data_IF_677017511247
#
_entry.id   IF_677017511247
#
_cell.length_a   1.000
_cell.length_b   1.000
_cell.length_c   1.000
_cell.angle_alpha   90.00
_cell.angle_beta   90.00
_cell.angle_gamma   90.00
#
_symmetry.space_group_name_H-M   'P 1'
#
loop_
_entity.id
_entity.type
_entity.pdbx_description
1 polymer ?
#
# COMPACT_ATOMS: atom_id res chain seq x y z
N UNK A 1 -12.65 35.62 32.59
CA UNK A 1 -12.96 35.19 31.24
C UNK A 1 -14.03 34.63 31.28
N UNK A 2 -15.13 35.11 30.56
CA UNK A 2 -16.49 34.72 30.51
C UNK A 2 -17.08 33.48 30.45
N UNK A 3 -18.07 32.81 31.24
CA UNK A 3 -18.43 31.58 31.02
C UNK A 3 -19.03 31.28 29.64
N UNK A 4 -19.38 31.84 28.92
CA UNK A 4 -20.12 31.58 27.57
C UNK A 4 -19.09 31.99 26.62
N UNK A 5 -17.74 32.26 26.48
CA UNK A 5 -16.67 32.09 25.73
C UNK A 5 -16.06 30.58 25.93
N UNK A 6 -15.92 30.11 27.33
CA UNK A 6 -15.50 29.06 27.80
C UNK A 6 -16.15 27.56 27.29
N UNK A 7 -17.75 27.79 27.07
CA UNK A 7 -18.70 27.16 26.75
C UNK A 7 -18.34 26.93 25.23
N UNK A 8 -18.64 27.80 24.61
CA UNK A 8 -18.08 28.35 22.88
C UNK A 8 -16.95 27.76 22.50
N UNK A 9 -16.07 27.81 23.30
CA UNK A 9 -14.42 27.57 22.86
C UNK A 9 -14.48 26.22 22.81
N UNK A 10 -15.19 25.31 23.78
CA UNK A 10 -15.61 23.66 24.14
C UNK A 10 -16.81 22.85 22.91
N UNK A 11 -17.36 24.05 22.58
CA UNK A 11 -18.36 23.33 21.63
C UNK A 11 -17.72 23.00 20.43
N UNK A 12 -17.07 24.53 19.89
CA UNK A 12 -15.95 24.66 18.54
C UNK A 12 -14.73 23.55 18.53
N UNK A 13 -14.18 22.89 19.75
CA UNK A 13 -13.57 21.83 19.96
C UNK A 13 -13.79 20.82 19.82
N UNK A 14 -15.29 20.60 20.05
CA UNK A 14 -15.75 19.27 19.95
C UNK A 14 -16.23 18.81 18.56
N UNK A 15 -16.68 19.90 17.77
CA UNK A 15 -17.22 20.16 16.43
C UNK A 15 -15.72 19.53 15.24
N UNK A 16 -14.14 20.05 15.86
CA UNK A 16 -13.00 20.11 14.97
C UNK A 16 -12.50 19.06 15.15
N UNK A 17 -12.56 17.86 16.03
CA UNK A 17 -12.38 16.83 16.60
C UNK A 17 -12.75 15.19 15.93
N UNK A 18 -13.88 15.73 15.18
CA UNK A 18 -14.70 14.27 14.44
C UNK A 18 -15.11 14.25 13.36
N UNK A 19 -13.78 15.61 12.11
CA UNK A 19 -14.26 15.38 10.52
C UNK A 19 -12.93 14.17 10.43
N UNK A 20 -14.28 13.70 9.24
CA UNK A 20 -13.58 12.12 8.88
C UNK A 20 -12.20 12.41 7.85
N UNK A 21 -11.35 11.93 8.42
CA UNK A 21 -9.56 11.83 7.92
C UNK A 21 -10.07 11.12 6.48
N UNK A 22 -9.91 11.95 5.45
CA UNK A 22 -10.01 11.07 3.89
C UNK A 22 -8.93 10.13 3.63
N UNK A 23 -8.55 9.04 4.89
CA UNK A 23 -7.73 7.79 4.30
C UNK A 23 -7.52 7.07 2.63
N UNK A 24 -6.94 7.49 1.68
CA UNK A 24 -7.02 7.05 0.34
C UNK A 24 -6.36 5.73 0.32
N UNK A 25 -6.74 4.28 -0.03
CA UNK A 25 -5.92 3.37 -0.36
C UNK A 25 -5.51 3.85 -1.99
N UNK A 26 -4.06 4.03 -2.44
CA UNK A 26 -3.62 4.38 -2.89
C UNK A 26 -2.25 3.64 -3.41
N UNK A 27 -1.55 3.06 -4.68
CA UNK A 27 -0.29 2.64 -4.58
C UNK A 27 0.26 3.80 -5.23
N UNK A 28 -0.19 4.78 -5.55
CA UNK A 28 0.72 6.11 -6.61
C UNK A 28 1.74 6.54 -5.38
N UNK A 29 1.80 6.36 -4.31
CA UNK A 29 2.79 7.31 -3.19
C UNK A 29 3.98 6.49 -3.50
N UNK A 30 3.51 5.05 -4.06
CA UNK A 30 5.23 3.97 -4.05
C UNK A 30 5.39 3.26 -5.29
N UNK A 31 4.65 3.52 -6.24
CA UNK A 31 5.12 2.91 -7.49
C UNK A 31 4.16 4.27 -8.40
N UNK A 32 4.93 4.17 -9.79
CA UNK A 32 4.44 5.47 -10.74
C UNK A 32 3.99 4.91 -12.05
N UNK A 33 2.80 4.50 -12.37
CA UNK A 33 2.34 3.40 -13.66
C UNK A 33 2.91 4.06 -14.63
N UNK A 34 4.19 5.51 -15.10
CA UNK A 34 4.24 5.49 -16.37
C UNK A 34 5.79 4.58 -16.37
N UNK A 35 6.24 4.69 -15.23
CA UNK A 35 7.70 3.75 -15.10
C UNK A 35 7.30 2.26 -14.59
N UNK A 36 8.10 1.46 -15.74
CA UNK A 36 7.39 -0.03 -16.29
C UNK A 36 8.71 -0.98 -16.44
N UNK A 37 8.99 -1.75 -15.30
CA UNK A 37 9.98 -2.20 -15.34
C UNK A 37 9.72 -3.79 -15.65
N UNK A 38 10.05 -4.26 -16.76
CA UNK A 38 10.05 -5.68 -17.01
C UNK A 38 11.01 -6.76 -16.41
N UNK A 39 10.80 -8.25 -15.63
CA UNK A 39 11.27 -8.69 -15.04
C UNK A 39 11.68 -10.23 -15.55
N UNK A 40 12.75 -10.63 -15.61
CA UNK A 40 12.70 -11.68 -16.16
C UNK A 40 14.10 -12.70 -15.22
N UNK A 41 13.32 -14.14 -14.03
CA UNK A 41 13.97 -14.74 -13.57
C UNK A 41 13.37 -15.68 -13.11
N UNK A 42 13.91 -16.11 -12.33
CA UNK A 42 13.45 -17.82 -11.55
C UNK A 42 12.52 -17.10 -9.97
N UNK A 43 11.01 -17.71 -10.03
CA UNK A 43 10.20 -16.70 -8.84
C UNK A 43 10.80 -18.19 -7.73
N UNK A 44 11.24 -17.72 -7.05
CA UNK A 44 11.92 -18.16 -5.94
C UNK A 44 11.21 -18.27 -4.72
N UNK A 45 10.11 -17.56 -4.45
CA UNK A 45 8.92 -17.39 -2.92
C UNK A 45 7.72 -17.04 -3.85
N UNK A 46 6.56 -17.41 -3.28
CA UNK A 46 5.45 -16.67 -3.43
C UNK A 46 4.72 -16.56 -1.66
N UNK A 47 4.49 -15.29 -1.39
CA UNK A 47 4.05 -15.09 -0.17
C UNK A 47 2.50 -15.01 -0.32
N UNK A 48 1.13 -15.58 -0.14
CA UNK A 48 -0.06 -15.15 -0.54
C UNK A 48 -0.90 -15.06 1.06
N UNK A 49 -0.78 -14.12 0.96
CA UNK A 49 -0.97 -13.64 2.84
C UNK A 49 -1.51 -11.84 2.44
N UNK A 50 -2.62 -11.78 3.38
CA UNK A 50 -3.37 -10.18 3.71
C UNK A 50 -2.34 -9.59 5.00
N UNK A 51 -2.59 -8.27 4.09
CA UNK A 51 -3.49 -7.66 3.39
C UNK A 51 -3.02 -7.39 1.90
N UNK A 52 -1.36 -7.75 1.46
CA UNK A 52 -0.64 -8.03 0.18
C UNK A 52 -0.06 -9.23 -0.16
N UNK A 53 -0.41 -9.76 -1.04
CA UNK A 53 0.71 -11.00 -1.57
C UNK A 53 1.93 -10.64 -2.54
N UNK A 54 2.37 -11.49 -2.32
CA UNK A 54 4.25 -11.22 -3.00
C UNK A 54 4.59 -12.11 -3.63
N UNK A 55 5.43 -11.99 -4.36
CA UNK A 55 6.32 -12.49 -5.83
C UNK A 55 8.14 -12.27 -5.27
N UNK A 56 8.51 -13.09 -5.09
CA UNK A 56 9.94 -13.21 -5.12
C UNK A 56 10.66 -13.65 -5.95
N UNK A 57 11.67 -13.16 -7.04
CA UNK A 57 12.76 -13.91 -8.18
C UNK A 57 13.67 -13.19 -8.48
N UNK A 58 14.40 -14.09 -8.53
CA UNK A 58 16.22 -14.35 -8.64
C UNK A 58 16.34 -13.67 -9.70
N UNK A 59 16.71 -12.49 -10.35
CA UNK A 59 17.05 -11.70 -11.44
C UNK A 59 18.56 -11.48 -12.19
N UNK A 60 18.77 -11.91 -13.27
CA UNK A 60 20.44 -11.77 -13.66
C UNK A 60 20.50 -10.32 -14.16
N UNK A 61 20.89 -9.60 -13.31
CA UNK A 61 21.16 -8.30 -14.11
C UNK A 61 22.23 -8.07 -15.27
N UNK A 62 22.38 -6.27 -15.39
CA UNK A 62 23.30 -6.19 -16.91
C UNK A 62 24.34 -6.47 -16.17
N UNK A 63 25.37 -6.45 -15.48
CA UNK A 63 26.36 -7.09 -14.58
C UNK A 63 26.93 -8.58 -14.52
N UNK A 64 25.87 -9.50 -14.76
CA UNK A 64 25.73 -10.81 -14.37
C UNK A 64 25.06 -11.23 -13.20
N UNK A 65 25.14 -10.26 -12.21
CA UNK A 65 24.70 -10.90 -11.12
C UNK A 65 23.82 -10.96 -10.77
N UNK A 66 23.33 -12.28 -9.68
CA UNK A 66 21.79 -12.48 -9.52
C UNK A 66 21.25 -11.23 -8.26
N UNK A 67 20.06 -10.78 -8.36
CA UNK A 67 19.42 -10.41 -7.41
C UNK A 67 18.32 -10.39 -7.16
N UNK A 68 17.90 -10.48 -5.45
CA UNK A 68 16.19 -10.92 -5.15
C UNK A 68 15.62 -9.61 -5.68
N UNK A 69 14.67 -9.96 -6.74
CA UNK A 69 13.55 -8.60 -6.42
C UNK A 69 12.04 -9.12 -5.64
N UNK A 70 11.68 -8.21 -4.78
CA UNK A 70 10.66 -8.21 -4.74
C UNK A 70 9.21 -7.57 -5.56
N UNK A 71 8.18 -8.26 -5.81
CA UNK A 71 6.99 -7.85 -6.23
C UNK A 71 5.70 -7.92 -5.84
N UNK A 72 5.53 -6.22 -5.21
CA UNK A 72 3.95 -6.37 -4.38
C UNK A 72 2.80 -6.45 -5.22
N UNK A 73 1.62 -7.66 -5.16
CA UNK A 73 0.22 -7.75 -5.19
C UNK A 73 -0.41 -7.70 -5.08
N UNK A 74 -2.04 -7.66 -5.35
CA UNK A 74 -3.32 -7.08 -4.74
C UNK A 74 -3.24 -8.21 -3.33
N UNK A 75 -4.27 -8.04 -2.75
CA UNK A 75 -4.67 -8.56 -1.84
C UNK A 75 -4.84 -9.89 -2.24
N UNK A 76 -4.99 -11.31 -1.52
CA UNK A 76 -5.56 -12.59 -1.82
C UNK A 76 -6.44 -12.72 -2.35
N UNK A 77 -7.62 -12.08 -1.46
CA UNK A 77 -9.23 -12.07 -2.06
C UNK A 77 -9.51 -11.65 -3.37
N UNK A 78 -8.55 -10.56 -3.62
CA UNK A 78 -9.10 -10.16 -5.07
C UNK A 78 -8.20 -10.82 -5.67
N UNK A 79 -6.85 -11.61 -5.89
CA UNK A 79 -6.38 -12.46 -6.51
C UNK A 79 -7.27 -13.80 -6.99
N UNK A 80 -7.39 -14.33 -5.68
CA UNK A 80 -8.48 -15.43 -5.66
C UNK A 80 -9.84 -15.23 -6.67
N UNK A 81 -10.30 -13.86 -6.40
CA UNK A 81 -11.41 -13.56 -8.05
C UNK A 81 -11.02 -13.63 -9.20
N UNK A 82 -9.74 -13.64 -9.15
CA UNK A 82 -9.23 -13.59 -10.97
C UNK A 82 -8.14 -15.19 -11.31
N UNK A 83 -8.76 -15.80 -10.09
CA UNK A 83 -8.29 -17.73 -10.41
C UNK A 83 -7.25 -18.19 -9.80
N UNK A 84 -6.28 -17.24 -9.05
CA UNK A 84 -5.05 -17.65 -8.02
C UNK A 84 -5.08 -18.53 -6.96
N UNK A 85 -4.90 -19.67 -6.42
CA UNK A 85 -5.43 -20.33 -5.67
C UNK A 85 -4.42 -21.46 -4.63
#
# INVERSE_FOLDING_TARGET
MNRKALIAVGLALMIGVGAPILAHHASAPFYDPEDRVELQGAITRFVFRNPHAFLFLDVTDESGDVVEWQVELGAPVSLRRVGWT
#
